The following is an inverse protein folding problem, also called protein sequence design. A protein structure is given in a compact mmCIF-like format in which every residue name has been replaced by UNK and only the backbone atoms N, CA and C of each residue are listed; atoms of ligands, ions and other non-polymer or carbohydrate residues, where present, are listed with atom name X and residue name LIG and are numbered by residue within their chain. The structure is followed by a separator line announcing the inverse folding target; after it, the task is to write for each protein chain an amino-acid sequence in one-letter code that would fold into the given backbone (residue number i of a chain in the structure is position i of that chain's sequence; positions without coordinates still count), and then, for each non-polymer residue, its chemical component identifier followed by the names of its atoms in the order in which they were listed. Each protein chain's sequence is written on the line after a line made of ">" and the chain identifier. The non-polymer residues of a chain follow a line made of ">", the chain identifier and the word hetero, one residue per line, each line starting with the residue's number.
data_IF_974230582336
#
_entry.id   IF_974230582336
#
_cell.length_a   1.000
_cell.length_b   1.000
_cell.length_c   1.000
_cell.angle_alpha   90.00
_cell.angle_beta   90.00
_cell.angle_gamma   90.00
#
_symmetry.space_group_name_H-M   'P 1'
#
loop_
_entity.id
_entity.type
_entity.pdbx_description
1 polymer ?
#
# COMPACT_ATOMS: atom_id res chain seq x y z
N UNK A 1 -5.58 -20.32 5.31
CA UNK A 1 -5.92 -19.86 4.41
C UNK A 1 -4.39 -18.33 4.10
N UNK A 2 -3.85 -18.40 3.33
CA UNK A 2 -2.64 -17.55 3.26
C UNK A 2 -3.55 -16.76 2.55
N UNK A 3 -3.56 -14.85 3.13
CA UNK A 3 -3.72 -13.92 2.81
C UNK A 3 -2.69 -12.81 2.28
N UNK A 4 -2.32 -12.68 0.99
CA UNK A 4 -1.82 -11.06 0.48
C UNK A 4 -2.24 -9.81 0.31
N UNK A 5 -2.19 -8.51 1.05
CA UNK A 5 -2.22 -7.16 0.56
C UNK A 5 -1.49 -6.72 -0.15
N UNK A 6 -1.84 -6.26 -1.21
CA UNK A 6 -1.37 -5.83 -2.55
C UNK A 6 -1.83 -4.14 -2.51
N UNK A 7 -0.64 -3.12 -1.77
CA UNK A 7 -0.44 -2.29 -1.81
C UNK A 7 0.03 -1.40 -3.23
N UNK A 8 -1.08 -0.17 -3.86
CA UNK A 8 -0.55 -0.09 -4.85
C UNK A 8 -0.73 1.28 -4.59
N UNK A 9 0.91 2.04 -4.85
CA UNK A 9 1.15 3.58 -5.21
C UNK A 9 1.64 3.76 -6.08
N UNK A 10 0.42 3.95 -7.40
CA UNK A 10 0.80 4.73 -8.23
C UNK A 10 -0.22 5.43 -8.51
N UNK A 11 -0.17 6.81 -9.21
CA UNK A 11 -1.80 7.88 -8.98
C UNK A 11 -1.82 6.52 -10.34
N UNK A 12 -0.85 6.80 -11.69
CA UNK A 12 -1.23 6.03 -12.62
C UNK A 12 -2.18 4.57 -13.11
N UNK A 13 -2.69 4.41 -11.82
CA UNK A 13 -3.61 3.06 -12.40
C UNK A 13 -3.14 1.90 -12.92
N UNK A 14 -4.30 1.71 -14.00
CA UNK A 14 -3.87 0.64 -14.83
C UNK A 14 -2.66 1.40 -16.91
N UNK A 15 -2.52 2.49 -16.02
CA UNK A 15 -1.25 3.52 -16.90
C UNK A 15 0.22 2.66 -16.06
N UNK A 16 0.43 1.99 -15.48
CA UNK A 16 1.53 1.82 -14.60
C UNK A 16 1.98 0.45 -14.98
N UNK A 17 3.10 0.69 -15.65
CA UNK A 17 4.01 -0.85 -16.02
C UNK A 17 3.88 -1.66 -14.98
N UNK A 18 4.18 -1.14 -13.30
CA UNK A 18 4.72 -1.78 -12.31
C UNK A 18 3.53 -2.21 -11.93
N UNK A 19 2.46 -2.02 -11.57
CA UNK A 19 0.87 -2.36 -11.33
C UNK A 19 0.47 -3.43 -12.12
N UNK A 20 0.73 -3.25 -13.67
CA UNK A 20 0.18 -4.33 -14.34
C UNK A 20 1.53 -5.99 -14.08
N UNK A 21 2.73 -5.67 -13.73
CA UNK A 21 3.85 -6.71 -13.53
C UNK A 21 3.18 -7.24 -12.49
N UNK A 22 2.69 -6.49 -11.22
CA UNK A 22 2.35 -6.63 -9.66
C UNK A 22 1.22 -7.74 -10.02
N UNK A 23 0.17 -7.76 -10.67
CA UNK A 23 -1.08 -7.79 -10.49
C UNK A 23 -0.73 -9.22 -11.20
N UNK A 24 -0.02 -9.15 -12.66
CA UNK A 24 0.48 -10.87 -13.54
C UNK A 24 0.88 -11.18 -12.52
N UNK A 25 2.05 -11.09 -11.72
CA UNK A 25 2.90 -11.63 -10.95
C UNK A 25 1.70 -12.66 -9.48
N UNK A 26 0.70 -11.74 -8.93
CA UNK A 26 -0.69 -12.28 -8.04
C UNK A 26 -1.13 -12.90 -8.93
N UNK A 27 -1.42 -12.54 -10.04
CA UNK A 27 -2.64 -13.71 -10.45
C UNK A 27 -1.83 -15.26 -11.16
N UNK A 28 -0.64 -15.58 -10.91
CA UNK A 28 -0.08 -16.52 -11.13
C UNK A 28 -0.13 -17.27 -10.06
N UNK A 29 -0.04 -16.82 -8.85
CA UNK A 29 -0.01 -17.67 -7.58
C UNK A 29 -1.48 -18.31 -7.42
N UNK A 30 -1.20 -19.30 -6.82
CA UNK A 30 -2.74 -20.45 -6.25
C UNK A 30 -2.74 -20.18 -4.66
N UNK A 31 -4.13 -20.60 -4.38
CA UNK A 31 -4.44 -20.97 -2.71
C UNK A 31 -4.18 -19.80 -2.01
N UNK A 32 -3.95 -18.36 -2.73
CA UNK A 32 -3.57 -17.28 -1.68
C UNK A 32 -5.19 -16.48 -1.82
N UNK A 33 -5.37 -15.99 -1.09
CA UNK A 33 -6.38 -14.92 -1.27
C UNK A 33 -5.75 -13.08 -1.58
N UNK A 34 -6.21 -12.45 -2.38
CA UNK A 34 -5.70 -10.90 -2.64
C UNK A 34 -6.49 -10.32 -2.42
N UNK A 35 -6.21 -9.23 -1.74
CA UNK A 35 -6.80 -7.91 -0.87
C UNK A 35 -5.74 -6.62 -1.72
N UNK A 36 -6.50 -5.85 -2.27
CA UNK A 36 -5.93 -4.90 -3.34
C UNK A 36 -6.31 -3.53 -2.20
N UNK A 37 -5.34 -2.80 -1.33
CA UNK A 37 -5.31 -1.74 -1.30
C UNK A 37 -4.66 -0.32 -2.43
N UNK A 38 -5.59 0.62 -2.80
CA UNK A 38 -4.79 1.26 -3.56
C UNK A 38 -4.92 2.86 -2.65
N UNK A 39 -3.88 3.58 -2.40
CA UNK A 39 -3.33 4.26 -1.53
C UNK A 39 -4.05 5.90 -2.39
N UNK A 40 -4.11 6.04 -3.72
CA UNK A 40 -4.55 6.91 -4.39
C UNK A 40 -6.38 7.12 -4.31
N UNK A 41 -6.99 6.17 -4.15
CA UNK A 41 -8.86 5.90 -3.98
C UNK A 41 -8.67 5.48 -2.44
N UNK A 42 -8.20 5.61 -1.89
CA UNK A 42 -8.64 4.74 -0.59
C UNK A 42 -8.93 5.84 0.50
N UNK A 43 -9.23 5.88 1.07
CA UNK A 43 -9.78 7.13 1.95
C UNK A 43 -9.22 6.77 3.44
N UNK A 44 -7.60 7.27 2.98
CA UNK A 44 -6.42 7.23 4.14
C UNK A 44 -6.57 8.86 4.92
N UNK A 45 -6.56 8.35 6.44
CA UNK A 45 -6.24 9.46 7.04
C UNK A 45 -5.19 10.01 7.12
N UNK A 46 -5.61 11.86 7.18
CA UNK A 46 -4.28 12.32 6.50
C UNK A 46 -3.31 12.49 7.74
N UNK A 47 -2.27 12.51 7.14
CA UNK A 47 -0.88 12.93 7.67
C UNK A 47 -0.32 14.05 8.08
N UNK A 48 -0.50 14.78 8.92
CA UNK A 48 -0.24 16.03 10.25
C UNK A 48 0.17 16.26 10.79
N UNK A 49 0.49 17.07 11.71
CA UNK A 49 1.69 17.58 12.60
C UNK A 49 1.65 16.58 13.84
N UNK A 50 0.77 16.60 14.58
CA UNK A 50 0.56 14.93 15.09
C UNK A 50 0.95 13.95 14.63
N UNK A 51 0.92 13.81 13.79
CA UNK A 51 1.09 12.07 13.31
C UNK A 51 2.78 12.25 12.51
N UNK A 52 2.99 13.61 12.52
CA UNK A 52 4.64 13.56 12.03
C UNK A 52 5.51 13.45 13.42
N UNK A 53 5.19 14.36 14.58
CA UNK A 53 5.96 14.39 15.61
C UNK A 53 6.27 13.35 16.16
N UNK A 54 5.00 12.26 16.51
CA UNK A 54 5.07 11.07 16.74
C UNK A 54 5.72 9.97 16.05
N UNK A 55 6.22 10.31 14.27
CA UNK A 55 7.37 9.82 14.12
C UNK A 55 8.76 9.93 14.06
N UNK A 56 8.89 11.32 15.26
CA UNK A 56 10.32 11.80 15.39
C UNK A 56 10.44 11.63 17.01
N UNK A 57 9.44 11.41 17.66
CA UNK A 57 9.08 11.60 18.88
C UNK A 57 10.62 10.36 19.33
N UNK A 58 10.61 9.00 19.08
CA UNK A 58 11.61 8.23 18.85
C UNK A 58 13.07 8.78 18.27
N UNK A 59 13.47 9.46 17.59
CA UNK A 59 14.98 10.68 17.32
C UNK A 59 14.88 11.46 18.21
N UNK A 60 13.91 12.17 19.21
CA UNK A 60 14.10 13.04 20.22
C UNK A 60 13.93 12.64 21.46
N UNK A 61 13.81 11.42 21.49
CA UNK A 61 14.40 10.47 22.87
C UNK A 61 13.13 10.60 24.12
N UNK A 62 12.32 11.16 23.53
CA UNK A 62 10.78 10.96 24.47
C UNK A 62 9.62 9.88 23.82
#
# INVERSE_FOLDING_TARGET
>A
MKSILHIVASPRGDESFSVRVGRRFLQSLRGVAVETLDLFRADLPPFDAPYAAAKYAVLGGV
#
